data_IF_475346029580
#
_entry.id   IF_475346029580
#
_cell.length_a   1.000
_cell.length_b   1.000
_cell.length_c   1.000
_cell.angle_alpha   90.00
_cell.angle_beta   90.00
_cell.angle_gamma   90.00
#
_symmetry.space_group_name_H-M   'P 1'
#
loop_
_entity.id
_entity.type
_entity.pdbx_description
1 polymer ?
#
# COMPACT_ATOMS: atom_id res chain seq x y z
N UNK A 1 -24.35 28.80 -22.23
CA UNK A 1 -23.77 27.91 -23.42
C UNK A 1 -22.31 27.75 -22.81
N UNK A 2 -21.88 27.51 -22.39
CA UNK A 2 -20.64 26.99 -22.20
C UNK A 2 -20.14 24.92 -22.20
N UNK A 3 -19.66 24.95 -23.24
CA UNK A 3 -18.99 23.89 -23.41
C UNK A 3 -17.73 23.84 -22.61
N UNK A 4 -17.35 22.77 -21.96
CA UNK A 4 -16.33 21.74 -20.87
C UNK A 4 -15.17 21.82 -21.93
N UNK A 5 -14.15 23.00 -21.91
CA UNK A 5 -12.84 22.26 -22.81
C UNK A 5 -12.54 20.93 -22.16
N UNK A 6 -11.97 20.55 -22.95
CA UNK A 6 -11.62 18.76 -23.25
C UNK A 6 -10.11 19.19 -22.88
N UNK A 7 -9.78 18.85 -21.69
CA UNK A 7 -7.96 18.67 -21.21
C UNK A 7 -8.03 17.51 -21.50
N UNK A 8 -7.22 17.81 -22.73
CA UNK A 8 -6.12 16.62 -23.55
C UNK A 8 -5.13 16.47 -22.23
N UNK A 9 -5.06 14.61 -21.88
CA UNK A 9 -3.99 14.74 -21.37
C UNK A 9 -2.54 14.41 -21.92
N UNK A 10 -1.71 15.52 -21.75
CA UNK A 10 -0.59 16.31 -22.29
C UNK A 10 0.27 14.57 -21.80
N UNK A 11 0.96 14.23 -22.77
CA UNK A 11 1.52 12.79 -23.06
C UNK A 11 2.77 13.53 -22.33
N UNK A 12 3.83 13.23 -21.10
CA UNK A 12 4.83 13.93 -20.25
C UNK A 12 5.62 12.57 -21.92
N UNK A 13 6.99 13.02 -21.81
CA UNK A 13 8.02 12.27 -22.10
C UNK A 13 8.80 11.42 -20.98
N UNK A 14 8.70 10.22 -21.16
CA UNK A 14 9.53 9.04 -20.67
C UNK A 14 10.99 9.47 -20.72
N UNK A 15 11.40 10.22 -20.14
CA UNK A 15 12.89 10.63 -20.07
C UNK A 15 12.95 10.78 -18.50
N UNK A 16 14.15 9.32 -18.49
CA UNK A 16 15.04 9.39 -17.04
C UNK A 16 14.56 9.47 -16.03
N UNK A 17 13.76 8.09 -15.60
CA UNK A 17 13.46 7.83 -14.33
C UNK A 17 14.67 7.75 -13.34
N UNK A 18 15.03 8.52 -12.95
CA UNK A 18 16.00 8.54 -11.83
C UNK A 18 15.48 7.32 -10.30
N UNK A 19 15.99 7.01 -9.67
CA UNK A 19 15.67 5.47 -8.81
C UNK A 19 14.64 6.00 -8.08
N UNK A 20 13.66 6.12 -7.98
CA UNK A 20 12.34 6.92 -7.06
C UNK A 20 12.62 6.10 -5.35
N UNK A 21 13.60 5.31 -5.27
CA UNK A 21 13.78 4.76 -3.53
C UNK A 21 15.02 5.61 -3.33
N UNK A 22 15.24 6.17 -2.16
CA UNK A 22 16.33 6.61 -1.54
C UNK A 22 18.06 5.98 -2.09
N UNK A 23 18.39 6.63 -3.13
CA UNK A 23 19.89 6.25 -3.79
C UNK A 23 20.46 5.53 -3.08
N UNK A 24 20.82 5.08 -1.63
CA UNK A 24 21.62 4.49 -0.57
C UNK A 24 21.28 3.42 -0.54
N UNK A 25 19.43 3.17 -0.59
CA UNK A 25 18.88 2.04 -0.16
C UNK A 25 19.30 0.63 -1.02
N UNK A 26 20.11 -0.30 -0.24
CA UNK A 26 20.47 -1.32 -0.48
C UNK A 26 19.94 -2.54 0.07
N UNK A 27 19.13 -2.49 0.99
CA UNK A 27 18.12 -3.40 1.45
C UNK A 27 16.87 -2.58 1.91
N UNK A 28 15.72 -4.04 1.69
CA UNK A 28 14.33 -3.52 1.43
C UNK A 28 13.47 -4.35 2.30
N UNK A 29 12.87 -3.72 3.08
CA UNK A 29 11.96 -4.56 3.84
C UNK A 29 10.21 -4.73 3.22
N UNK A 30 9.86 -5.95 3.17
CA UNK A 30 8.39 -5.94 3.35
C UNK A 30 7.52 -7.08 3.94
N UNK A 31 6.40 -7.02 3.60
CA UNK A 31 5.66 -7.50 4.77
C UNK A 31 5.57 -8.82 4.00
N UNK A 32 6.29 -10.57 4.33
CA UNK A 32 6.24 -11.55 4.30
C UNK A 32 5.08 -12.38 4.61
N UNK A 33 4.98 -13.83 4.20
CA UNK A 33 6.06 -14.54 3.20
C UNK A 33 6.66 -13.97 2.24
N UNK A 34 7.73 -14.83 1.78
CA UNK A 34 7.83 -14.31 -0.17
C UNK A 34 6.47 -14.78 -1.00
N UNK A 35 6.27 -14.34 -1.99
CA UNK A 35 5.23 -14.53 -3.23
C UNK A 35 4.15 -13.82 -2.52
N UNK A 36 4.05 -12.58 -1.27
CA UNK A 36 2.64 -11.81 -0.99
C UNK A 36 2.72 -10.35 -2.31
N UNK A 37 1.49 -10.14 -1.92
CA UNK A 37 1.19 -8.98 -2.90
C UNK A 37 1.86 -7.37 -2.58
N UNK A 38 3.00 -7.58 -1.64
CA UNK A 38 3.25 -6.71 -0.93
C UNK A 38 4.80 -6.61 -1.67
N UNK A 39 5.28 -7.93 -2.11
CA UNK A 39 6.86 -8.39 -2.33
C UNK A 39 6.40 -7.80 -4.13
N UNK A 40 5.14 -8.91 -5.03
CA UNK A 40 4.64 -8.41 -5.89
C UNK A 40 5.05 -7.00 -6.11
N UNK A 41 4.15 -5.64 -5.54
CA UNK A 41 4.65 -4.56 -5.58
C UNK A 41 6.11 -3.72 -5.59
N UNK A 42 6.49 -4.56 -4.70
CA UNK A 42 8.14 -4.52 -4.40
C UNK A 42 8.77 -4.05 -5.98
N UNK A 43 8.69 -5.65 -6.57
CA UNK A 43 9.26 -6.06 -7.49
C UNK A 43 8.71 -5.23 -8.92
N UNK A 44 7.70 -4.83 -8.74
CA UNK A 44 7.25 -4.17 -9.66
C UNK A 44 7.49 -3.27 -9.86
N UNK A 45 7.88 -2.13 -8.85
CA UNK A 45 8.62 -0.79 -8.67
C UNK A 45 9.94 -0.60 -8.94
N UNK A 46 10.78 -1.72 -8.90
CA UNK A 46 12.07 -2.12 -9.23
C UNK A 46 12.33 -2.26 -10.71
N UNK A 47 11.57 -3.19 -11.17
CA UNK A 47 11.70 -3.45 -12.45
C UNK A 47 11.34 -2.14 -13.38
N UNK A 48 10.47 -1.53 -13.38
CA UNK A 48 10.13 -0.26 -14.32
C UNK A 48 11.22 0.76 -14.16
N UNK A 49 12.38 0.55 -13.28
CA UNK A 49 13.06 1.59 -13.17
C UNK A 49 14.48 1.54 -13.58
N UNK A 50 15.11 0.51 -13.89
CA UNK A 50 16.46 0.78 -14.44
C UNK A 50 17.05 -0.52 -14.65
N UNK A 51 17.42 -0.51 -16.44
CA UNK A 51 18.34 -1.07 -17.15
C UNK A 51 19.94 -0.97 -16.67
N UNK A 52 20.42 -1.69 -15.36
CA UNK A 52 21.71 -1.41 -14.77
C UNK A 52 21.37 -0.89 -12.91
N UNK A 53 20.05 -1.14 -12.70
CA UNK A 53 20.00 -0.95 -11.02
C UNK A 53 20.73 -1.57 -10.05
N UNK A 54 21.08 -0.94 -9.07
CA UNK A 54 21.60 -1.69 -7.96
C UNK A 54 21.21 -2.95 -7.20
N UNK A 55 22.07 -4.05 -7.11
CA UNK A 55 21.49 -5.06 -6.41
C UNK A 55 20.69 -4.90 -5.48
N UNK A 56 19.91 -5.43 -4.90
CA UNK A 56 19.06 -4.99 -3.56
C UNK A 56 18.95 -6.22 -3.01
N UNK A 57 18.97 -6.00 -2.12
CA UNK A 57 18.34 -7.44 -1.37
C UNK A 57 17.17 -7.14 -0.11
N UNK A 58 15.51 -8.20 -0.77
CA UNK A 58 14.09 -8.08 -0.04
C UNK A 58 14.33 -8.93 1.45
N UNK A 59 14.11 -8.38 2.18
CA UNK A 59 14.22 -9.03 3.49
C UNK A 59 12.17 -8.83 4.27
N UNK A 60 12.09 -10.38 4.37
CA UNK A 60 10.43 -10.74 4.36
C UNK A 60 10.68 -10.52 5.84
N UNK A 61 9.23 -10.30 6.97
CA UNK A 61 9.09 -9.89 8.07
C UNK A 61 7.90 -10.14 8.15
N UNK A 62 7.67 -10.88 9.12
CA UNK A 62 6.23 -11.96 9.89
C UNK A 62 4.98 -10.24 9.77
N UNK A 63 5.33 -9.51 10.46
CA UNK A 63 3.74 -8.24 10.19
C UNK A 63 5.01 -7.18 9.76
N UNK A 64 3.93 -6.35 9.97
CA UNK A 64 4.02 -4.97 9.08
C UNK A 64 4.50 -3.85 10.41
N UNK A 65 4.35 -4.48 11.51
CA UNK A 65 5.20 -3.89 12.67
C UNK A 65 6.42 -3.78 12.57
N UNK A 66 6.92 -5.15 12.63
CA UNK A 66 8.16 -5.72 12.60
C UNK A 66 9.20 -5.17 10.95
N UNK A 67 7.81 -4.89 10.02
CA UNK A 67 8.88 -4.53 8.45
C UNK A 67 8.99 -2.99 9.02
N UNK A 68 8.37 -2.25 10.01
CA UNK A 68 8.45 -0.56 10.28
C UNK A 68 9.65 -0.44 10.80
N UNK A 69 9.64 -1.35 12.01
CA UNK A 69 10.93 -1.39 13.07
C UNK A 69 12.39 -1.83 12.38
N UNK A 70 12.01 -2.55 11.77
CA UNK A 70 13.66 -3.06 11.06
C UNK A 70 13.88 -1.56 10.23
N UNK A 71 12.79 -0.93 9.60
CA UNK A 71 13.15 0.37 8.97
C UNK A 71 13.88 1.50 10.21
N UNK A 72 13.33 1.78 11.18
CA UNK A 72 13.04 2.57 12.31
C UNK A 72 14.70 1.98 12.95
N UNK A 73 15.07 0.77 13.23
CA UNK A 73 16.03 0.54 13.97
C UNK A 73 17.38 0.75 12.93
N UNK A 74 17.38 0.50 11.91
CA UNK A 74 18.55 0.41 10.42
C UNK A 74 18.43 -0.79 10.25
N UNK A 75 18.26 -1.68 10.53
CA UNK A 75 18.67 -3.45 9.51
C UNK A 75 18.05 -2.92 8.68
N UNK A 76 17.14 -2.85 8.11
CA UNK A 76 16.78 -2.34 6.62
C UNK A 76 16.79 -0.77 6.51
N UNK A 77 17.30 0.02 5.09
CA UNK A 77 17.23 1.32 4.62
C UNK A 77 15.99 1.70 4.22
N UNK A 78 15.09 0.95 4.27
CA UNK A 78 13.68 1.21 3.28
C UNK A 78 12.74 -0.06 3.09
N UNK A 79 11.56 0.22 3.48
CA UNK A 79 10.26 -0.84 3.36
C UNK A 79 9.09 -0.29 2.93
N UNK A 80 8.71 -0.74 2.06
CA UNK A 80 7.55 -1.13 1.83
C UNK A 80 6.29 -1.67 2.65
N UNK A 81 4.96 -0.89 3.13
CA UNK A 81 4.26 -1.28 3.65
C UNK A 81 2.63 -1.05 3.25
N UNK A 82 1.62 -1.69 3.03
CA UNK A 82 0.39 -1.52 2.54
C UNK A 82 -0.45 -0.40 3.87
N UNK A 83 -0.72 0.58 2.98
CA UNK A 83 -1.64 1.70 3.96
C UNK A 83 -3.16 1.55 4.10
N UNK A 84 -3.07 1.25 2.83
CA UNK A 84 -5.25 1.58 2.15
C UNK A 84 -4.98 0.37 1.32
N UNK A 85 -5.93 -0.14 0.84
CA UNK A 85 -6.83 -1.02 0.09
C UNK A 85 -8.04 -0.46 -0.04
N UNK A 86 -8.65 -0.63 -1.62
CA UNK A 86 -9.56 0.61 -1.98
C UNK A 86 -11.22 -0.82 -1.76
N UNK A 87 -11.02 -1.71 -1.34
CA UNK A 87 -12.59 -2.57 -0.39
C UNK A 87 -12.14 -2.41 1.06
N UNK A 88 -11.27 -2.84 1.82
CA UNK A 88 -10.64 -2.91 3.25
C UNK A 88 -10.70 -1.66 3.84
N UNK A 89 -10.22 -0.75 2.75
CA UNK A 89 -9.93 0.65 3.64
C UNK A 89 -8.44 0.36 4.88
N UNK A 90 -7.94 1.81 5.09
CA UNK A 90 -6.86 2.10 5.75
C UNK A 90 -6.60 0.52 6.69
N UNK A 91 -4.85 0.18 6.20
CA UNK A 91 -4.08 -0.50 7.32
C UNK A 91 -4.22 -0.37 8.63
N UNK A 92 -4.92 -0.13 9.26
CA UNK A 92 -5.06 0.36 10.83
C UNK A 92 -3.37 -0.03 11.49
N UNK A 93 -3.21 -1.10 11.54
CA UNK A 93 -1.74 -1.29 12.27
C UNK A 93 -0.32 -0.67 11.42
N UNK A 94 -0.51 -0.51 10.23
CA UNK A 94 0.51 0.02 9.92
C UNK A 94 0.20 1.94 9.94
N UNK A 95 -0.93 2.43 10.05
CA UNK A 95 -1.29 3.77 10.23
C UNK A 95 -1.01 3.81 11.88
N UNK A 96 -1.65 2.96 12.97
CA UNK A 96 -1.01 3.12 14.05
C UNK A 96 0.33 3.27 14.43
N UNK A 97 1.00 2.57 13.92
CA UNK A 97 2.75 2.55 14.60
C UNK A 97 3.00 3.32 13.91
N UNK A 98 3.13 4.07 13.01
CA UNK A 98 3.53 5.35 12.04
C UNK A 98 2.89 6.32 13.06
N UNK A 99 1.55 6.59 13.59
CA UNK A 99 1.03 7.71 14.48
C UNK A 99 1.67 7.39 15.69
N UNK A 100 1.78 6.60 16.25
CA UNK A 100 2.22 6.74 17.62
C UNK A 100 3.52 5.97 17.98
N UNK A 101 3.98 5.38 17.20
CA UNK A 101 5.01 4.39 17.92
C UNK A 101 6.90 4.46 17.49
N UNK A 102 6.87 5.58 15.93
CA UNK A 102 7.54 6.22 15.36
C UNK A 102 7.71 7.42 15.31
N UNK A 103 8.97 8.08 15.50
CA UNK A 103 8.94 9.22 14.49
C UNK A 103 9.88 10.16 14.01
N UNK A 104 10.89 9.03 13.98
CA UNK A 104 12.15 8.57 12.98
C UNK A 104 12.19 8.44 11.75
N UNK A 105 11.04 8.02 11.14
CA UNK A 105 10.55 7.53 9.72
C UNK A 105 9.88 8.64 8.75
N UNK A 106 9.94 8.57 7.83
CA UNK A 106 9.22 9.32 6.51
C UNK A 106 8.47 7.96 5.70
N UNK A 107 7.26 8.86 5.15
CA UNK A 107 6.32 8.34 4.24
C UNK A 107 7.63 8.76 2.56
N UNK A 108 8.26 8.51 1.72
CA UNK A 108 9.06 8.61 0.61
C UNK A 108 8.64 8.65 -0.96
N UNK A 109 7.61 7.45 -0.46
CA UNK A 109 6.93 7.39 -1.96
C UNK A 109 5.81 6.53 -1.62
N UNK A 110 4.71 6.59 -2.52
CA UNK A 110 3.60 5.78 -2.45
C UNK A 110 3.58 5.46 -3.91
N UNK A 111 3.22 4.02 -4.14
CA UNK A 111 2.77 3.59 -4.96
C UNK A 111 1.22 2.80 -4.91
N UNK A 112 0.72 2.34 -6.26
CA UNK A 112 -0.76 1.91 -6.49
C UNK A 112 -0.49 0.38 -7.10
N UNK A 113 -1.31 -0.55 -6.49
CA UNK A 113 -0.66 -1.77 -7.19
C UNK A 113 -2.14 -2.48 -7.22
N UNK A 114 -2.62 -3.08 -8.32
CA UNK A 114 -3.87 -3.88 -8.61
C UNK A 114 -3.81 -5.13 -8.44
N UNK A 115 -4.71 -5.94 -7.32
CA UNK A 115 -4.43 -7.43 -6.65
C UNK A 115 -5.57 -7.98 -7.53
N UNK A 116 -4.88 -8.85 -8.29
CA UNK A 116 -5.45 -10.08 -9.34
C UNK A 116 -5.17 -10.94 -8.53
N UNK A 117 -6.39 -12.20 -8.11
CA UNK A 117 -6.04 -13.14 -7.57
C UNK A 117 -6.31 -14.23 -9.25
N UNK A 118 -5.21 -15.20 -8.57
CA UNK A 118 -5.32 -16.42 -9.57
C UNK A 118 -5.68 -17.51 -8.64
N UNK A 119 -6.21 -18.84 -9.05
CA UNK A 119 -6.80 -20.09 -8.51
C UNK A 119 -5.23 -21.15 -8.67
N UNK A 120 -4.16 -21.26 -8.01
CA UNK A 120 -2.95 -22.20 -8.43
C UNK A 120 -3.31 -23.09 -7.58
N UNK A 121 -2.27 -23.99 -8.63
CA UNK A 121 -2.49 -25.64 -7.97
C UNK A 121 -1.29 -26.50 -8.87
N UNK A 122 -0.91 -27.28 -8.11
CA UNK A 122 0.25 -27.98 -8.53
C UNK A 122 0.09 -28.50 -9.83
N UNK A 123 1.30 -28.88 -10.42
CA UNK A 123 1.16 -29.19 -12.03
C UNK A 123 0.76 -30.52 -12.18
N UNK A 124 -0.35 -30.44 -13.04
CA UNK A 124 -1.00 -31.55 -13.84
C UNK A 124 -2.75 -31.45 -13.00
N UNK A 125 -3.14 -30.86 -12.00
CA UNK A 125 -4.32 -30.67 -10.93
C UNK A 125 -5.45 -30.11 -12.23
N UNK A 126 -6.22 -30.46 -12.15
CA UNK A 126 -7.62 -30.13 -13.22
C UNK A 126 -8.30 -29.02 -12.61
N UNK A 127 -8.88 -28.20 -12.87
CA UNK A 127 -10.53 -27.58 -12.03
C UNK A 127 -10.89 -28.33 -11.57
N UNK A 128 -11.45 -29.46 -12.23
CA UNK A 128 -12.50 -31.11 -11.57
C UNK A 128 -12.26 -31.67 -10.50
N UNK A 129 -10.79 -31.57 -10.10
CA UNK A 129 -10.33 -32.83 -9.75
C UNK A 129 -9.79 -31.79 -8.11
N UNK A 130 -10.06 -30.28 -8.38
CA UNK A 130 -9.93 -29.77 -6.95
C UNK A 130 -10.79 -30.20 -5.77
N UNK A 131 -10.41 -30.75 -5.09
CA UNK A 131 -11.40 -30.89 -3.52
C UNK A 131 -11.29 -30.20 -2.57
N UNK A 132 -10.19 -29.34 -2.53
CA UNK A 132 -10.41 -28.03 -1.23
C UNK A 132 -9.40 -26.45 -1.84
N UNK A 133 -9.48 -25.35 -1.51
CA UNK A 133 -9.17 -24.52 -1.85
C UNK A 133 -8.88 -23.74 -0.44
N UNK A 134 -7.45 -23.31 -0.61
CA UNK A 134 -7.08 -22.65 0.75
C UNK A 134 -6.73 -21.13 0.34
N UNK A 135 -6.56 -20.03 1.17
CA UNK A 135 -6.07 -19.02 1.20
C UNK A 135 -6.71 -17.90 2.49
N UNK A 136 -5.75 -16.76 2.39
CA UNK A 136 -6.14 -15.59 3.81
C UNK A 136 -7.88 -15.58 3.01
N UNK A 137 -8.07 -15.30 4.48
CA UNK A 137 -9.89 -15.01 4.88
C UNK A 137 -10.18 -14.08 3.73
N UNK A 138 -9.39 -13.10 3.59
CA UNK A 138 -10.02 -11.76 3.13
C UNK A 138 -9.91 -12.34 1.23
N UNK A 139 -9.01 -12.79 0.55
CA UNK A 139 -9.07 -13.17 -0.52
C UNK A 139 -10.28 -14.66 -0.95
N UNK A 140 -10.16 -15.11 -0.27
CA UNK A 140 -11.26 -16.30 -0.17
C UNK A 140 -13.14 -15.73 0.02
N UNK A 141 -13.64 -14.32 0.34
CA UNK A 141 -14.41 -13.18 0.43
C UNK A 141 -14.23 -12.51 -0.49
N UNK A 142 -13.26 -11.87 -1.67
CA UNK A 142 -12.80 -11.74 -2.66
C UNK A 142 -13.76 -12.13 -3.76
N UNK A 143 -13.41 -13.49 -3.79
CA UNK A 143 -13.32 -14.43 -4.39
C UNK A 143 -14.45 -15.54 -4.57
N UNK A 144 -15.15 -15.06 -3.23
CA UNK A 144 -16.60 -15.98 -3.15
C UNK A 144 -17.65 -16.27 -4.45
N UNK A 145 -17.86 -14.99 -5.18
CA UNK A 145 -18.78 -15.65 -6.28
C UNK A 145 -18.44 -16.43 -7.43
N UNK A 146 -16.98 -16.37 -7.95
CA UNK A 146 -16.26 -17.32 -8.34
C UNK A 146 -16.16 -18.20 -8.04
N UNK A 147 -15.41 -18.40 -7.09
CA UNK A 147 -15.72 -19.92 -6.19
C UNK A 147 -16.50 -20.74 -6.10
N UNK A 148 -18.43 -19.99 -5.92
CA UNK A 148 -19.18 -20.68 -6.07
C UNK A 148 -19.70 -21.11 -6.93
N UNK A 149 -19.27 -20.49 -8.22
CA UNK A 149 -19.50 -20.68 -9.49
C UNK A 149 -18.94 -22.14 -10.31
N UNK A 150 -17.23 -22.04 -9.91
CA UNK A 150 -16.69 -22.97 -10.88
C UNK A 150 -16.28 -23.72 -9.71
N UNK A 151 -16.43 -24.00 -8.47
CA UNK A 151 -16.22 -25.05 -7.53
C UNK A 151 -17.16 -24.75 -6.59
N UNK A 152 -18.61 -25.03 -7.03
CA UNK A 152 -19.14 -25.38 -6.06
C UNK A 152 -19.46 -26.53 -5.05
N UNK A 153 -19.50 -26.35 -3.68
CA UNK A 153 -19.73 -27.29 -2.46
C UNK A 153 -17.77 -27.91 -2.08
N UNK A 154 -17.28 -27.23 -2.85
CA UNK A 154 -15.74 -27.59 -2.43
C UNK A 154 -15.52 -26.52 -0.84
N UNK A 155 -14.52 -27.82 -0.39
CA UNK A 155 -13.66 -26.83 1.15
C UNK A 155 -12.98 -25.81 0.92
N UNK A 156 -13.74 -24.80 2.05
CA UNK A 156 -12.55 -23.48 1.04
C UNK A 156 -11.71 -22.97 3.38
N UNK A 157 -10.78 -23.21 3.34
CA UNK A 157 -9.48 -23.10 4.57
C UNK A 157 -8.76 -21.95 4.48
N UNK A 158 -8.75 -21.54 5.68
CA UNK A 158 -8.04 -20.22 6.24
C UNK A 158 -6.92 -20.68 5.94
N UNK A 159 -6.11 -19.58 5.52
CA UNK A 159 -4.52 -19.18 5.56
C UNK A 159 -4.10 -17.85 6.09
N UNK A 160 -2.69 -17.71 6.85
CA UNK A 160 -2.55 -16.66 7.39
C UNK A 160 -2.38 -15.56 6.34
N UNK A 161 -1.95 -16.30 4.99
CA UNK A 161 -1.48 -15.33 4.08
C UNK A 161 -1.99 -16.22 2.81
N UNK A 162 -2.08 -15.16 1.76
CA UNK A 162 -2.39 -15.79 0.19
C UNK A 162 -0.77 -16.23 -0.31
N UNK A 163 0.45 -16.23 0.16
CA UNK A 163 1.59 -16.78 -0.54
C UNK A 163 1.80 -18.13 0.65
N UNK A 164 1.46 -18.23 1.69
CA UNK A 164 1.63 -19.48 2.37
C UNK A 164 0.23 -20.52 2.13
N UNK A 165 -0.78 -20.15 1.89
CA UNK A 165 -1.52 -20.71 0.92
C UNK A 165 -1.32 -21.56 -0.12
N UNK A 166 -0.18 -21.13 -1.13
CA UNK A 166 0.22 -21.45 -2.20
C UNK A 166 1.42 -22.33 -1.97
N UNK A 167 2.07 -21.79 -1.05
CA UNK A 167 3.41 -22.82 -0.62
C UNK A 167 2.74 -24.13 0.28
N UNK A 168 1.58 -24.18 0.93
CA UNK A 168 1.16 -25.54 1.63
C UNK A 168 0.47 -25.97 0.36
N UNK A 169 0.20 -25.79 -1.04
CA UNK A 169 -0.69 -26.40 -1.72
C UNK A 169 0.61 -26.96 -2.84
N UNK A 170 1.80 -26.74 -2.85
CA UNK A 170 2.46 -26.81 -3.40
C UNK A 170 3.49 -27.80 -2.61
N UNK A 171 3.35 -28.04 -1.63
CA UNK A 171 4.30 -29.45 -0.60
C UNK A 171 3.15 -30.15 -0.43
N UNK A 172 1.50 -30.33 -0.65
CA UNK A 172 1.20 -31.80 -0.69
C UNK A 172 0.39 -32.47 -1.50
N UNK A 173 0.09 -33.54 -1.51
CA UNK A 173 0.14 -34.76 -2.54
C UNK A 173 -1.22 -34.23 -3.08
N UNK A 174 -2.08 -33.94 -1.86
CA UNK A 174 -3.40 -33.91 -2.72
C UNK A 174 -3.95 -32.78 -3.64
N UNK A 175 -5.09 -32.90 -4.77
CA UNK A 175 -5.39 -31.94 -5.03
C UNK A 175 -6.23 -30.72 -4.73
N UNK A 176 -4.87 -29.88 -4.41
CA UNK A 176 -5.86 -28.66 -3.47
C UNK A 176 -5.81 -27.36 -4.42
N UNK A 177 -5.99 -26.62 -4.34
CA UNK A 177 -5.32 -25.57 -4.76
C UNK A 177 -5.39 -24.09 -3.98
N UNK A 178 -4.73 -23.31 -4.41
CA UNK A 178 -4.64 -21.84 -3.63
C UNK A 178 -5.00 -20.44 -4.34
N UNK A 179 -5.61 -19.59 -3.79
CA UNK A 179 -5.74 -18.38 -4.35
C UNK A 179 -4.52 -17.44 -3.70
N UNK A 180 -4.10 -16.73 -4.76
CA UNK A 180 -2.74 -16.25 -4.28
C UNK A 180 -2.37 -15.44 -5.84
N UNK A 181 -1.24 -15.01 -5.95
CA UNK A 181 -0.77 -13.59 -7.09
C UNK A 181 0.41 -14.89 -8.06
N UNK A 182 0.53 -14.66 -8.72
CA UNK A 182 0.83 -14.88 -10.32
C UNK A 182 2.43 -15.52 -9.50
N UNK A 183 2.87 -14.15 -9.24
CA UNK A 183 4.53 -14.55 -8.86
C UNK A 183 4.30 -15.58 -7.28
N UNK A 184 3.57 -15.74 -6.15
CA UNK A 184 3.39 -17.03 -5.82
C UNK A 184 3.36 -18.45 -6.16
N UNK A 185 2.91 -18.31 -7.37
CA UNK A 185 2.51 -19.01 -7.93
C UNK A 185 3.88 -19.91 -8.91
N UNK A 186 4.97 -18.98 -9.10
CA UNK A 186 6.27 -18.71 -10.15
C UNK A 186 6.62 -19.45 -9.13
N UNK A 187 7.24 -19.12 -7.94
CA UNK A 187 8.07 -19.15 -6.61
C UNK A 187 7.86 -20.20 -6.10
N UNK A 188 6.21 -20.51 -6.28
CA UNK A 188 6.14 -22.24 -5.21
C UNK A 188 5.93 -23.71 -6.42
N UNK A 189 5.97 -23.14 -7.71
CA UNK A 189 6.05 -24.22 -8.72
C UNK A 189 4.68 -24.68 -8.95
N UNK A 190 3.64 -24.13 -8.64
CA UNK A 190 2.27 -23.91 -9.05
C UNK A 190 1.24 -23.40 -10.14
N UNK A 191 1.14 -24.26 -11.18
CA UNK A 191 0.37 -23.31 -12.48
C UNK A 191 -1.03 -22.93 -11.77
N UNK A 192 -1.12 -22.00 -13.00
CA UNK A 192 -2.28 -20.70 -12.52
C UNK A 192 -3.22 -21.83 -13.64
N UNK A 193 -4.53 -22.09 -12.74
CA UNK A 193 -5.63 -23.04 -13.06
C UNK A 193 -6.64 -21.64 -13.91
N UNK A 194 -6.92 -20.91 -13.37
CA UNK A 194 -7.29 -19.84 -13.31
C UNK A 194 -6.76 -18.54 -13.29
N UNK A 195 -7.00 -17.08 -13.55
CA UNK A 195 -6.87 -15.84 -13.92
C UNK A 195 -8.06 -14.93 -13.30
N UNK A 196 -7.59 -13.98 -12.74
CA UNK A 196 -8.77 -12.92 -11.96
C UNK A 196 -9.65 -13.10 -11.89
N UNK A 197 -9.54 -13.85 -10.76
CA UNK A 197 -11.23 -14.88 -10.38
C UNK A 197 -11.56 -14.13 -9.16
N UNK A 198 -10.95 -12.89 -8.73
CA UNK A 198 -11.51 -11.64 -7.80
C UNK A 198 -13.26 -11.05 -8.26
N UNK A 199 -13.85 -10.85 -7.30
CA UNK A 199 -15.48 -10.43 -7.44
C UNK A 199 -15.76 -9.13 -8.23
N UNK A 200 -14.57 -8.34 -7.63
CA UNK A 200 -14.37 -7.17 -7.95
C UNK A 200 -13.34 -6.67 -8.97
N UNK A 201 -12.64 -6.32 -9.87
CA UNK A 201 -11.99 -5.83 -10.91
C UNK A 201 -11.17 -4.88 -10.69
N UNK A 202 -11.70 -3.77 -9.49
CA UNK A 202 -10.79 -2.55 -9.10
C UNK A 202 -10.01 -2.31 -7.91
N UNK A 203 -10.02 -3.62 -7.55
CA UNK A 203 -8.89 -4.23 -6.05
C UNK A 203 -7.69 -3.23 -6.13
N UNK A 204 -7.39 -2.35 -5.84
CA UNK A 204 -6.18 -1.59 -5.33
C UNK A 204 -6.02 -1.95 -4.08
N UNK A 205 -4.53 -1.85 -3.68
CA UNK A 205 -3.88 -1.76 -2.94
C UNK A 205 -2.44 -0.21 -2.81
N UNK A 206 -3.02 0.55 -2.08
CA UNK A 206 -2.28 1.48 -2.18
C UNK A 206 -0.63 1.18 -0.81
N UNK A 207 0.45 1.15 -1.66
CA UNK A 207 1.31 0.59 -0.63
C UNK A 207 2.02 2.11 -0.28
N UNK A 208 2.88 2.11 0.64
CA UNK A 208 4.07 3.30 1.07
C UNK A 208 5.08 2.57 1.18
N UNK A 209 6.22 3.64 0.75
CA UNK A 209 7.53 3.28 1.53
C UNK A 209 8.09 3.94 2.31
N UNK A 210 9.16 3.62 3.40
CA UNK A 210 9.41 4.12 4.96
C UNK A 210 10.42 4.29 4.70
N UNK A 211 11.38 5.62 5.21
CA UNK A 211 12.85 5.13 4.99
C UNK A 211 13.17 6.62 6.30
N UNK A 212 13.99 6.48 6.78
CA UNK A 212 14.83 7.32 8.14
C UNK A 212 15.32 8.72 7.62
N UNK A 213 14.14 9.46 8.41
CA UNK A 213 14.46 10.94 7.42
C UNK A 213 16.18 10.91 6.93
N UNK A 214 16.09 11.94 5.63
CA UNK A 214 16.95 11.57 4.47
C UNK A 214 16.88 13.22 3.86
N UNK A 215 17.75 13.65 3.44
CA UNK A 215 17.36 14.64 2.47
C UNK A 215 16.99 14.42 1.16
N UNK A 216 15.82 15.38 0.68
CA UNK A 216 15.14 15.64 -0.20
C UNK A 216 15.60 15.43 -1.49
N UNK A 217 15.00 14.10 -2.36
CA UNK A 217 15.25 14.66 -3.42
C UNK A 217 13.69 15.20 -4.08
N UNK A 218 14.37 16.33 -4.56
CA UNK A 218 12.90 16.71 -5.16
C UNK A 218 12.55 16.33 -6.56
N UNK A 219 11.52 15.83 -6.97
CA UNK A 219 11.28 15.32 -8.28
C UNK A 219 9.84 15.93 -8.85
N UNK A 220 10.07 15.98 -10.45
CA UNK A 220 9.07 17.01 -11.48
C UNK A 220 7.66 16.15 -11.38
N UNK A 221 7.17 15.45 -10.68
CA UNK A 221 6.21 14.54 -10.36
C UNK A 221 4.64 15.10 -8.96
N UNK A 222 3.76 15.27 -9.51
CA UNK A 222 2.45 15.55 -8.49
C UNK A 222 2.80 14.90 -7.31
N UNK A 223 3.12 16.09 -6.21
CA UNK A 223 3.23 15.51 -4.34
C UNK A 223 1.94 15.52 -4.03
N UNK A 224 2.14 14.78 -2.96
CA UNK A 224 1.32 14.61 -1.83
C UNK A 224 2.46 14.55 -0.41
N UNK A 225 1.13 15.28 0.88
CA UNK A 225 1.53 15.64 1.98
C UNK A 225 0.73 15.13 2.45
N UNK A 226 1.24 13.64 3.71
CA UNK A 226 0.74 13.56 4.77
C UNK A 226 0.72 14.02 5.86
N UNK A 227 -0.09 14.36 6.95
CA UNK A 227 0.05 14.80 8.34
C UNK A 227 -1.31 13.91 9.25
N UNK A 228 -0.12 13.94 10.45
CA UNK A 228 -1.23 13.72 11.55
C UNK A 228 -1.55 15.17 12.47
N UNK A 229 -2.75 15.28 12.62
CA UNK A 229 -3.35 16.36 13.56
C UNK A 229 -4.24 15.97 14.26
N UNK A 230 -3.11 15.94 16.11
CA UNK A 230 -3.73 16.03 17.53
C UNK A 230 -4.72 17.19 17.58
N UNK A 231 -5.85 16.67 18.02
CA UNK A 231 -7.02 17.88 19.03
C UNK A 231 -6.59 17.67 20.55
N UNK A 232 -6.71 18.47 21.38
CA UNK A 232 -6.69 18.54 22.72
C UNK A 232 -7.72 18.40 23.24
N UNK A 233 -9.09 18.35 22.90
CA UNK A 233 -10.16 18.00 23.48
C UNK A 233 -10.88 17.72 22.30
N UNK A 234 -12.17 16.65 22.19
CA UNK A 234 -13.46 16.62 21.70
C UNK A 234 -14.32 17.65 21.54
N UNK A 235 -14.09 18.80 21.13
CA UNK A 235 -15.15 19.72 21.22
C UNK A 235 -15.79 20.16 20.21
N UNK A 236 -17.07 20.76 19.64
CA UNK A 236 -17.71 20.93 18.45
C UNK A 236 -16.65 22.09 17.62
N UNK A 237 -16.67 21.82 16.64
CA UNK A 237 -15.84 22.33 15.49
C UNK A 237 -14.25 22.11 15.73
N UNK A 238 -13.97 21.03 15.90
CA UNK A 238 -12.56 20.89 16.38
C UNK A 238 -11.74 20.31 14.86
N UNK A 239 -13.16 19.54 13.77
CA UNK A 239 -12.39 19.36 12.90
C UNK A 239 -12.54 20.61 11.91
N UNK A 240 -13.28 21.13 12.06
CA UNK A 240 -13.81 21.57 11.33
C UNK A 240 -12.55 23.29 10.96
N UNK A 241 -12.10 23.30 12.40
CA UNK A 241 -11.12 24.34 12.34
C UNK A 241 -9.39 23.82 12.17
N UNK A 242 -9.32 22.46 11.69
CA UNK A 242 -8.34 22.09 10.91
C UNK A 242 -9.28 22.16 9.36
N UNK A 243 -10.11 21.64 8.70
CA UNK A 243 -10.62 21.74 7.43
C UNK A 243 -10.42 23.55 6.78
N UNK A 244 -10.32 24.00 7.85
CA UNK A 244 -10.80 25.49 7.19
C UNK A 244 -9.63 26.22 6.79
N UNK A 245 -8.41 25.50 7.41
CA UNK A 245 -6.60 25.76 7.24
C UNK A 245 -6.67 25.97 5.83
N UNK A 246 -7.31 24.25 5.38
CA UNK A 246 -7.22 23.77 3.88
C UNK A 246 -7.92 24.92 2.68
N UNK A 247 -9.26 24.70 3.24
CA UNK A 247 -10.18 25.24 2.39
C UNK A 247 -9.98 26.78 2.00
N UNK A 248 -9.35 27.92 2.98
CA UNK A 248 -9.09 29.15 2.65
C UNK A 248 -8.14 29.31 2.01
N UNK A 249 -7.16 28.19 1.64
CA UNK A 249 -6.29 27.77 0.76
C UNK A 249 -6.11 26.92 -0.39
N UNK A 250 -7.38 27.08 -0.64
CA UNK A 250 -8.01 26.17 -2.06
C UNK A 250 -6.98 24.52 -1.72
N UNK A 251 -6.67 24.12 -0.56
CA UNK A 251 -5.66 22.87 -0.97
C UNK A 251 -6.54 21.89 -0.67
N UNK A 252 -6.45 21.00 -2.05
CA UNK A 252 -7.25 19.87 -2.01
C UNK A 252 -7.04 18.60 -0.88
N UNK A 253 -7.82 17.93 -0.22
CA UNK A 253 -7.69 16.74 0.83
C UNK A 253 -7.98 15.15 -0.08
N UNK A 254 -7.42 14.45 -0.09
CA UNK A 254 -7.41 13.48 -0.89
C UNK A 254 -7.61 12.24 -0.06
N UNK A 255 -8.03 12.10 1.33
CA UNK A 255 -8.07 11.69 2.10
C UNK A 255 -8.11 12.15 3.94
N UNK A 256 -9.19 11.93 4.45
CA UNK A 256 -8.98 12.33 5.77
C UNK A 256 -9.59 11.09 6.66
N UNK A 257 -9.59 11.02 7.97
CA UNK A 257 -9.22 9.62 8.73
C UNK A 257 -9.14 10.23 10.11
N UNK A 258 -10.39 9.68 10.77
CA UNK A 258 -10.31 9.86 12.55
C UNK A 258 -9.92 8.30 13.20
N UNK A 259 -8.76 8.50 13.61
CA UNK A 259 -8.15 7.49 14.74
C UNK A 259 -8.22 7.91 16.35
N UNK A 260 -8.49 6.97 17.36
CA UNK A 260 -8.62 6.97 18.65
C UNK A 260 -7.02 7.56 18.95
N UNK A 261 -6.93 8.28 19.63
CA UNK A 261 -5.03 8.86 20.20
C UNK A 261 -4.53 7.98 20.98
N UNK A 262 -5.46 6.78 21.30
CA UNK A 262 -4.94 5.94 22.56
C UNK A 262 -4.43 6.49 23.97
N UNK A 263 -4.10 7.55 24.05
CA UNK A 263 -4.26 8.20 25.33
C UNK A 263 -5.66 8.42 26.15
N UNK A 264 -6.73 8.70 26.06
CA UNK A 264 -7.69 8.82 26.34
C UNK A 264 -8.91 8.61 25.65
N UNK A 265 -10.11 7.56 26.11
CA UNK A 265 -11.30 7.69 25.41
C UNK A 265 -12.39 8.86 25.35
N UNK A 266 -12.48 8.92 23.50
CA UNK A 266 -12.95 10.55 23.33
C UNK A 266 -11.93 11.37 23.06
N UNK A 267 -10.64 11.05 22.55
CA UNK A 267 -9.72 11.79 21.93
C UNK A 267 -9.39 10.86 20.71
N UNK A 268 -9.23 11.86 19.60
CA UNK A 268 -8.89 11.49 18.30
C UNK A 268 -7.67 12.29 17.99
N UNK A 269 -7.49 11.50 16.86
CA UNK A 269 -6.52 12.13 16.40
C UNK A 269 -6.91 12.53 14.17
N UNK A 270 -6.70 12.99 13.19
CA UNK A 270 -6.93 13.03 12.28
C UNK A 270 -5.65 13.31 11.61
N UNK A 271 -5.57 11.89 10.32
CA UNK A 271 -4.74 11.92 9.06
C UNK A 271 -5.48 12.26 8.30
N UNK A 272 -4.40 13.56 7.82
CA UNK A 272 -4.87 13.81 6.39
C UNK A 272 -4.03 13.95 5.48
N UNK A 273 -4.31 13.46 3.90
CA UNK A 273 -3.26 13.48 3.06
C UNK A 273 -4.42 14.35 1.94
N UNK A 274 -3.49 15.53 1.45
CA UNK A 274 -3.26 16.62 0.56
C UNK A 274 -2.61 16.72 -0.82
N UNK A 275 -2.89 16.91 -1.45
CA UNK A 275 -1.96 17.42 -3.06
C UNK A 275 -1.14 18.34 -2.61
N UNK A 276 -0.05 18.59 -3.29
CA UNK A 276 1.24 19.47 -3.29
C UNK A 276 2.35 19.05 -2.19
N UNK A 277 3.37 19.53 -2.28
CA UNK A 277 4.85 19.56 -1.66
C UNK A 277 4.32 20.08 -0.48
N UNK A 278 4.99 20.09 0.94
CA UNK A 278 5.20 20.58 2.04
C UNK A 278 5.58 21.48 1.62
N UNK A 279 6.46 22.72 1.21
CA UNK A 279 7.43 22.94 0.99
C UNK A 279 6.23 24.56 -0.22
N UNK A 280 5.09 23.84 -0.72
CA UNK A 280 4.68 24.77 -1.54
C UNK A 280 3.79 25.99 -0.06
N UNK A 281 4.30 27.07 -0.85
CA UNK A 281 3.46 28.11 -0.04
C UNK A 281 2.30 28.16 0.79
N UNK A 282 1.07 27.81 0.04
CA UNK A 282 0.02 27.49 0.36
C UNK A 282 0.03 26.22 1.71
N UNK A 283 0.37 25.37 1.62
CA UNK A 283 0.56 24.10 2.64
C UNK A 283 1.26 24.44 3.55
N UNK A 284 2.65 24.88 3.33
CA UNK A 284 3.43 25.68 4.66
C UNK A 284 3.06 26.58 4.81
N UNK A 285 1.95 27.57 4.92
CA UNK A 285 1.33 28.34 5.89
C UNK A 285 0.00 27.82 6.44
N UNK A 286 -0.61 26.72 5.67
CA UNK A 286 -1.63 25.94 6.38
C UNK A 286 -0.81 25.32 7.74
N UNK A 287 -0.11 24.38 7.24
CA UNK A 287 0.69 23.92 8.46
C UNK A 287 1.17 24.35 9.61
N UNK A 288 1.63 25.78 9.61
CA UNK A 288 2.39 26.71 9.95
C UNK A 288 1.40 27.37 11.22
N UNK A 289 0.06 27.60 10.05
CA UNK A 289 -1.37 28.19 11.22
C UNK A 289 -1.69 26.65 12.07
N UNK A 290 -1.92 25.62 11.69
CA UNK A 290 -1.98 24.43 12.38
C UNK A 290 -0.84 24.36 13.33
N UNK A 291 -0.15 24.69 13.33
CA UNK A 291 0.53 24.30 14.49
C UNK A 291 0.68 24.92 15.86
N UNK A 292 0.08 26.46 15.47
CA UNK A 292 -0.26 27.24 16.19
C UNK A 292 -1.58 27.00 17.12
N UNK A 293 -2.66 25.76 16.46
CA UNK A 293 -3.92 25.99 16.86
C UNK A 293 -3.90 24.50 17.81
N UNK A 294 -2.96 23.57 17.44
CA UNK A 294 -2.90 22.27 17.65
C UNK A 294 -1.71 21.73 18.92
N UNK A 295 -1.93 21.30 19.50
CA UNK A 295 -0.90 20.26 20.70
C UNK A 295 -0.40 19.62 19.88
N UNK A 296 -0.13 18.91 18.96
CA UNK A 296 0.97 18.73 17.84
C UNK A 296 0.18 18.55 16.47
N UNK A 297 0.95 18.82 15.82
CA UNK A 297 1.22 18.22 13.91
C UNK A 297 2.57 17.50 13.85
N UNK A 298 2.28 16.43 13.28
CA UNK A 298 3.46 15.56 12.75
C UNK A 298 3.12 15.24 11.07
N UNK A 299 4.03 15.85 10.24
CA UNK A 299 4.13 15.00 9.04
C UNK A 299 4.93 14.12 8.88
N UNK A 300 3.94 12.90 8.30
CA UNK A 300 4.34 11.42 7.86
C UNK A 300 5.37 12.05 6.73
N UNK A 301 5.10 12.35 5.39
CA UNK A 301 5.84 13.02 4.97
C UNK A 301 5.16 13.48 3.57
N UNK A 302 6.10 14.31 2.66
CA UNK A 302 5.80 14.62 1.21
C UNK A 302 7.09 13.98 0.69
N UNK A 303 5.68 13.63 -0.84
CA UNK A 303 6.35 12.39 -1.56
C UNK A 303 5.37 12.19 -2.93
N UNK A 304 6.06 11.53 -4.00
CA UNK A 304 5.59 11.48 -5.41
C UNK A 304 4.45 10.81 -5.01
N UNK A 305 3.28 11.34 -5.70
CA UNK A 305 1.93 10.42 -5.97
C UNK A 305 2.22 9.22 -6.99
N UNK A 306 1.78 8.32 -5.88
CA UNK A 306 1.87 6.66 -6.90
C UNK A 306 0.63 6.82 -7.89
N UNK A 307 1.59 6.35 -9.11
CA UNK A 307 1.09 5.64 -10.52
C UNK A 307 0.45 4.60 -10.37
N UNK A 308 -0.69 4.02 -10.75
CA UNK A 308 -0.54 2.19 -11.41
C UNK A 308 0.38 2.02 -11.73
N UNK A 309 0.90 0.96 -11.00
CA UNK A 309 1.80 0.24 -12.07
C UNK A 309 1.38 -0.74 -12.87
N UNK A 310 2.00 -0.23 -14.23
CA UNK A 310 1.28 -1.16 -14.99
C UNK A 310 1.79 -2.61 -14.98
N UNK A 311 0.91 -3.32 -15.14
CA UNK A 311 0.79 -4.79 -14.99
C UNK A 311 1.79 -4.92 -16.42
N UNK A 312 2.92 -5.27 -16.61
CA UNK A 312 3.45 -5.55 -17.97
C UNK A 312 2.04 -6.22 -18.73
N UNK A 313 2.22 -6.06 -20.07
CA UNK A 313 1.23 -7.10 -20.79
C UNK A 313 2.42 -7.85 -21.01
N UNK A 314 1.67 -9.49 -20.72
CA UNK A 314 2.82 -10.96 -21.18
C UNK A 314 2.28 -10.89 -22.94
#
# INVERSE_FOLDING_TARGET
>A
NCEPAGKELARWPVSSLADPLPVAATTLGFLGPQGTFTEEALRATITEQAPGGRVRRFLPFASNPETIEAVSSGEVDCAIVPIENSIEGSVSATVDILVHEVDNLQIVREIRHSIRHALLARPGVTLEQITKVVSHPHANAQCRMWLRRNLPGREVEAANSTAQAVERVASTTEPWAAIGNKLAGAMYGCEVIASDIEDHEDNETRFVFLARQRERQDWFEPYKTSVVCEIVKDQPGALLLILQEFAFRHINLTKIESRPSKRRLGDYIFIVDMEGKVDDVAIADALRCLRCKLPRLTVLGSYPVGRPLNQGTA
#
